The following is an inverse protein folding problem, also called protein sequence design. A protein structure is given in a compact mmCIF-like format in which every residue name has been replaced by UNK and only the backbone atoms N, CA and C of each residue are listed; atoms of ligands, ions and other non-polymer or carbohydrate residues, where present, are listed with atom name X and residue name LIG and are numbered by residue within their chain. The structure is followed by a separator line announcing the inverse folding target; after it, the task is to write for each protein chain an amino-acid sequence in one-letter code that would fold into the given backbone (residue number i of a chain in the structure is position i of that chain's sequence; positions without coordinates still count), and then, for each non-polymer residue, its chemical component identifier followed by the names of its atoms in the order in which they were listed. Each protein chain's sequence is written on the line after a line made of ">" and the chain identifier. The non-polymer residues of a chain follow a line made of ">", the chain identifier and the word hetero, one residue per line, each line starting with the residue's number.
data_IF_120357123396
#
_entry.id   IF_120357123396
#
_cell.length_a   1.000
_cell.length_b   1.000
_cell.length_c   1.000
_cell.angle_alpha   90.00
_cell.angle_beta   90.00
_cell.angle_gamma   90.00
#
_symmetry.space_group_name_H-M   'P 1'
#
loop_
_entity.id
_entity.type
_entity.pdbx_description
1 polymer ?
#
# COMPACT_ATOMS: atom_id res chain seq x y z
N UNK A 1 29.89 -9.34 1.68
CA UNK A 1 28.95 -9.85 2.15
C UNK A 1 28.57 -9.88 3.56
N UNK A 2 27.49 -9.58 3.72
CA UNK A 2 27.10 -9.35 5.00
C UNK A 2 25.54 -9.87 5.31
N UNK A 3 25.64 -10.99 5.88
CA UNK A 3 24.49 -11.95 6.36
C UNK A 3 23.93 -11.87 7.43
N UNK A 4 22.49 -11.25 7.59
CA UNK A 4 21.85 -10.73 8.74
C UNK A 4 20.51 -11.73 8.82
N UNK A 5 20.76 -13.32 8.82
CA UNK A 5 19.17 -13.53 9.32
C UNK A 5 18.51 -13.21 10.46
N UNK A 6 17.55 -12.87 11.07
CA UNK A 6 17.07 -13.15 11.98
C UNK A 6 15.20 -13.16 11.81
N UNK A 7 15.55 -14.53 12.60
CA UNK A 7 13.80 -14.90 12.23
C UNK A 7 12.42 -14.99 13.68
N UNK A 8 11.73 -14.82 12.84
CA UNK A 8 10.58 -15.38 13.73
C UNK A 8 9.93 -14.63 14.71
N UNK A 9 8.23 -14.17 14.29
CA UNK A 9 7.15 -14.76 15.20
C UNK A 9 6.00 -13.47 15.61
N UNK A 10 5.38 -13.28 15.54
CA UNK A 10 3.83 -13.12 16.58
C UNK A 10 3.32 -12.24 16.95
N UNK A 11 2.44 -12.28 16.19
CA UNK A 11 0.99 -11.80 16.36
C UNK A 11 1.09 -11.03 18.00
N UNK A 12 0.39 -9.84 18.08
CA UNK A 12 -0.31 -9.06 18.81
C UNK A 12 -1.42 -8.33 17.91
N UNK A 13 -2.52 -9.07 18.61
CA UNK A 13 -4.37 -8.54 17.86
C UNK A 13 -4.59 -7.74 19.14
N UNK A 14 -4.85 -6.30 18.96
CA UNK A 14 -5.65 -5.74 20.16
C UNK A 14 -6.16 -4.87 19.59
N UNK A 15 -7.91 -5.76 19.44
CA UNK A 15 -9.49 -5.29 19.30
C UNK A 15 -9.08 -4.37 20.81
N UNK A 16 -9.30 -3.29 21.00
CA UNK A 16 -9.69 -2.33 21.85
C UNK A 16 -11.13 -1.57 21.24
N UNK A 17 -11.84 -2.32 21.75
CA UNK A 17 -13.88 -1.87 21.22
C UNK A 17 -13.96 -1.13 22.88
N UNK A 18 -13.41 -0.09 23.03
CA UNK A 18 -13.98 0.87 24.17
C UNK A 18 -14.68 2.16 23.47
N UNK A 19 -16.06 2.25 23.61
CA UNK A 19 -16.92 3.92 23.31
C UNK A 19 -17.18 4.40 24.50
N UNK A 20 -17.22 5.50 23.93
CA UNK A 20 -17.91 6.56 24.87
C UNK A 20 -19.08 7.79 23.85
N UNK A 21 -20.31 6.91 24.26
CA UNK A 21 -21.24 7.47 24.99
C UNK A 21 -21.57 9.06 24.37
N UNK A 22 -23.19 9.05 23.89
CA UNK A 22 -23.98 8.51 24.10
C UNK A 22 -24.95 9.74 23.40
N UNK A 23 -26.37 9.18 23.54
CA UNK A 23 -27.86 9.58 22.92
C UNK A 23 -29.14 8.58 23.36
N UNK A 24 -29.43 8.85 24.43
CA UNK A 24 -31.37 8.14 24.00
C UNK A 24 -31.12 6.62 24.96
N UNK A 25 -31.93 6.53 25.99
CA UNK A 25 -32.61 7.31 27.10
C UNK A 25 -33.45 6.01 27.68
N UNK A 26 -33.82 6.28 28.87
CA UNK A 26 -35.01 5.74 29.54
C UNK A 26 -35.22 3.89 29.63
N UNK A 27 -34.97 3.23 30.68
CA UNK A 27 -35.59 3.28 32.08
C UNK A 27 -35.23 2.01 33.08
N UNK A 28 -35.21 2.81 34.05
CA UNK A 28 -35.13 1.70 35.50
C UNK A 28 -36.03 0.57 35.68
N UNK A 29 -35.73 -0.32 36.56
CA UNK A 29 -36.39 -1.20 37.10
C UNK A 29 -34.91 -2.33 37.60
N UNK A 30 -35.63 -2.27 38.72
CA UNK A 30 -34.04 -3.22 39.67
C UNK A 30 -35.09 -4.34 40.59
N UNK A 31 -33.85 -5.47 40.26
CA UNK A 31 -33.83 -6.50 41.80
C UNK A 31 -33.98 -7.94 40.60
N UNK A 32 -33.46 -8.84 40.77
CA UNK A 32 -32.86 -8.96 42.12
C UNK A 32 -31.39 -10.24 42.00
N UNK A 33 -30.55 -10.11 43.42
CA UNK A 33 -29.31 -10.80 43.69
C UNK A 33 -29.13 -12.62 43.26
N UNK A 34 -27.84 -12.45 44.02
CA UNK A 34 -27.27 -14.23 43.88
C UNK A 34 -26.94 -15.26 43.20
N UNK A 35 -25.71 -14.76 42.30
CA UNK A 35 -24.13 -15.23 43.24
C UNK A 35 -23.95 -17.07 42.84
N UNK A 36 -22.60 -17.65 42.03
CA UNK A 36 -22.25 -18.58 42.31
C UNK A 36 -21.22 -18.57 41.95
N UNK A 37 -20.18 -18.82 42.82
CA UNK A 37 -18.52 -18.66 42.44
C UNK A 37 -18.04 -20.56 42.49
N UNK A 38 -17.17 -20.61 41.39
CA UNK A 38 -16.49 -21.61 41.61
C UNK A 38 -16.75 -23.39 40.92
N UNK A 39 -15.80 -23.86 40.07
CA UNK A 39 -14.84 -24.69 40.49
C UNK A 39 -13.88 -25.24 39.50
N UNK A 40 -12.57 -25.39 39.21
CA UNK A 40 -11.72 -25.77 38.27
C UNK A 40 -11.76 -27.24 38.18
N UNK A 41 -11.72 -28.00 36.41
CA UNK A 41 -11.55 -29.44 36.76
C UNK A 41 -10.27 -29.53 35.37
N UNK A 42 -9.20 -29.63 35.56
CA UNK A 42 -8.19 -30.43 34.73
C UNK A 42 -8.22 -31.59 33.98
N UNK A 43 -7.61 -31.94 32.72
CA UNK A 43 -6.95 -33.15 32.43
C UNK A 43 -6.69 -32.64 30.95
N UNK A 44 -5.67 -32.79 30.50
CA UNK A 44 -4.61 -33.63 30.07
C UNK A 44 -4.76 -34.42 28.80
N UNK A 45 -4.37 -34.51 28.07
CA UNK A 45 -3.70 -35.71 26.96
C UNK A 45 -3.02 -35.48 26.18
N UNK A 46 -1.53 -35.42 26.53
CA UNK A 46 -0.52 -35.19 25.39
C UNK A 46 -0.06 -36.97 25.27
N UNK A 47 -0.17 -37.01 23.71
CA UNK A 47 1.03 -38.25 23.29
C UNK A 47 1.88 -37.79 21.78
N UNK A 48 2.87 -38.33 21.32
CA UNK A 48 4.29 -37.69 21.81
C UNK A 48 4.68 -37.46 20.18
N UNK A 49 5.88 -36.41 19.90
CA UNK A 49 7.21 -37.17 19.45
C UNK A 49 8.00 -38.85 19.40
N UNK A 50 8.08 -38.92 17.69
CA UNK A 50 9.51 -39.79 17.68
C UNK A 50 9.43 -40.36 16.05
N UNK A 51 10.45 -40.68 15.94
CA UNK A 51 11.63 -40.68 15.43
C UNK A 51 12.34 -41.22 14.63
N UNK A 52 12.79 -40.72 13.58
CA UNK A 52 14.54 -41.31 12.64
C UNK A 52 13.97 -42.72 11.73
N UNK A 53 14.74 -42.41 10.53
CA UNK A 53 16.08 -42.60 10.00
C UNK A 53 16.20 -42.66 8.36
N UNK A 54 18.01 -42.80 8.29
CA UNK A 54 18.12 -42.04 7.61
C UNK A 54 18.73 -43.01 5.92
N UNK A 55 19.40 -42.44 5.23
CA UNK A 55 19.38 -43.33 3.44
C UNK A 55 20.26 -42.10 2.92
N UNK A 56 21.92 -41.72 3.22
CA UNK A 56 22.60 -41.61 2.15
C UNK A 56 23.22 -42.28 1.23
N UNK A 57 22.85 -41.21 0.00
CA UNK A 57 23.85 -41.82 -1.05
C UNK A 57 24.39 -41.21 -1.68
N UNK A 58 25.35 -40.38 -1.98
CA UNK A 58 26.40 -39.42 -2.70
C UNK A 58 27.33 -40.47 -3.75
N UNK A 59 26.96 -39.94 -5.40
CA UNK A 59 27.82 -39.49 -6.03
C UNK A 59 28.53 -41.18 -7.27
N UNK A 60 29.30 -40.70 -8.16
CA UNK A 60 28.59 -40.33 -9.19
C UNK A 60 28.66 -40.95 -10.82
N UNK A 61 27.96 -40.25 -12.17
CA UNK A 61 28.89 -40.79 -13.15
C UNK A 61 28.93 -39.19 -14.57
N UNK A 62 29.92 -39.23 -14.90
CA UNK A 62 29.74 -38.38 -16.05
C UNK A 62 29.02 -38.70 -17.59
N UNK A 63 28.94 -37.48 -18.06
CA UNK A 63 28.72 -37.17 -19.21
C UNK A 63 30.21 -38.06 -19.86
N UNK A 64 29.82 -37.91 -21.57
CA UNK A 64 28.98 -36.58 -22.19
C UNK A 64 28.53 -37.69 -23.68
N UNK A 65 27.67 -36.58 -24.67
CA UNK A 65 27.71 -36.54 -25.43
C UNK A 65 27.21 -35.14 -26.20
N UNK A 66 27.85 -34.48 -27.23
CA UNK A 66 27.53 -33.33 -27.76
C UNK A 66 26.30 -33.05 -28.66
N UNK A 67 25.42 -32.35 -28.53
CA UNK A 67 25.02 -31.57 -29.59
C UNK A 67 25.07 -30.27 -29.75
N UNK A 68 26.07 -30.53 -30.80
CA UNK A 68 25.94 -28.91 -31.33
C UNK A 68 24.76 -28.32 -31.74
N UNK A 69 24.40 -27.25 -30.92
CA UNK A 69 22.78 -26.44 -31.31
C UNK A 69 23.16 -24.95 -31.90
N UNK A 70 23.88 -24.56 -32.62
CA UNK A 70 23.92 -23.04 -32.89
C UNK A 70 23.70 -22.07 -31.67
N UNK A 71 24.49 -21.61 -30.73
CA UNK A 71 24.56 -20.31 -30.23
C UNK A 71 24.19 -19.13 -31.27
N UNK A 72 22.78 -19.32 -31.43
CA UNK A 72 22.71 -17.65 -32.14
C UNK A 72 22.94 -16.31 -31.76
N UNK A 73 23.94 -16.16 -31.43
CA UNK A 73 23.85 -14.78 -30.95
C UNK A 73 22.91 -13.92 -31.06
N UNK A 74 22.86 -13.20 -30.15
CA UNK A 74 21.12 -12.07 -29.88
C UNK A 74 22.07 -10.95 -31.13
N UNK A 75 21.10 -11.06 -32.61
CA UNK A 75 21.31 -9.60 -33.04
C UNK A 75 21.33 -8.29 -32.64
N UNK A 76 21.85 -7.62 -32.50
CA UNK A 76 21.50 -6.29 -32.35
C UNK A 76 19.74 -5.97 -32.82
N UNK A 77 19.15 -6.03 -32.39
CA UNK A 77 17.70 -5.29 -33.07
C UNK A 77 17.65 -3.63 -32.58
N UNK A 78 17.60 -3.36 -34.07
CA UNK A 78 18.09 -1.66 -34.41
C UNK A 78 17.11 -1.15 -33.20
N UNK A 79 17.43 -0.17 -31.76
CA UNK A 79 16.69 0.24 -30.83
C UNK A 79 16.54 1.39 -31.88
N UNK A 80 15.08 1.64 -32.52
CA UNK A 80 14.63 3.07 -32.65
C UNK A 80 14.31 3.23 -31.32
N UNK A 81 14.70 4.72 -31.01
CA UNK A 81 14.80 5.58 -30.27
C UNK A 81 12.71 5.86 -29.66
N UNK A 82 12.17 4.35 -29.45
CA UNK A 82 10.92 4.51 -28.70
C UNK A 82 11.39 4.65 -27.45
N UNK A 83 10.09 5.22 -26.55
CA UNK A 83 10.00 5.06 -25.78
C UNK A 83 9.51 3.86 -24.72
N UNK A 84 9.93 2.86 -24.05
CA UNK A 84 9.86 1.81 -23.59
C UNK A 84 8.11 1.43 -22.92
N UNK A 85 7.60 0.68 -23.76
CA UNK A 85 5.94 0.25 -23.13
C UNK A 85 5.76 0.28 -21.22
N UNK A 86 6.94 0.14 -20.62
CA UNK A 86 6.68 0.32 -18.90
C UNK A 86 6.30 1.87 -19.13
N UNK A 87 6.87 2.52 -19.65
CA UNK A 87 7.29 3.97 -19.75
C UNK A 87 5.59 4.31 -19.93
N UNK A 88 5.22 3.85 -20.96
CA UNK A 88 3.66 4.49 -21.96
C UNK A 88 2.67 4.01 -20.93
N UNK A 89 2.85 2.82 -20.64
CA UNK A 89 1.63 2.33 -19.40
C UNK A 89 1.59 3.19 -17.89
N UNK A 90 2.98 3.39 -17.23
CA UNK A 90 2.83 4.53 -16.02
C UNK A 90 2.37 5.84 -16.87
N UNK A 91 3.02 6.29 -18.06
CA UNK A 91 2.02 7.81 -18.24
C UNK A 91 0.26 7.88 -18.59
N UNK A 92 0.14 6.50 -18.87
CA UNK A 92 -1.66 6.29 -18.63
C UNK A 92 -2.01 6.03 -17.69
N UNK A 93 -1.35 5.85 -16.94
CA UNK A 93 -2.00 5.29 -15.36
C UNK A 93 -1.66 6.83 -14.69
N UNK A 94 -0.59 7.34 -14.62
CA UNK A 94 -0.58 8.69 -14.33
C UNK A 94 -1.86 9.58 -14.71
N UNK A 95 -2.48 9.71 -16.11
CA UNK A 95 -3.26 10.57 -16.47
C UNK A 95 -4.54 10.00 -16.29
N UNK A 96 -4.87 8.74 -15.50
CA UNK A 96 -5.74 8.27 -15.25
C UNK A 96 -5.92 9.09 -13.43
N UNK A 97 -4.88 8.72 -12.74
CA UNK A 97 -4.99 9.07 -11.55
C UNK A 97 -5.45 10.59 -11.48
N UNK A 98 -4.65 11.20 -12.24
CA UNK A 98 -4.74 12.77 -12.40
C UNK A 98 -6.29 12.86 -12.47
N UNK A 99 -7.00 12.77 -13.59
CA UNK A 99 -8.49 12.68 -14.10
C UNK A 99 -9.20 12.24 -13.77
N UNK A 100 -9.13 11.30 -12.45
CA UNK A 100 -10.24 10.72 -11.91
C UNK A 100 -9.94 10.67 -10.58
N UNK A 101 -8.83 10.79 -9.65
CA UNK A 101 -8.32 10.98 -8.43
C UNK A 101 -8.39 11.53 -8.00
N UNK A 102 -7.71 13.19 -8.86
CA UNK A 102 -7.74 14.12 -8.55
C UNK A 102 -6.18 14.61 -7.87
N UNK A 103 -5.25 13.71 -8.09
CA UNK A 103 -3.90 13.29 -6.76
C UNK A 103 -3.01 14.10 -7.36
N UNK A 104 -2.09 15.01 -6.44
CA UNK A 104 -0.94 15.93 -6.79
C UNK A 104 0.13 15.05 -7.58
N UNK A 105 0.96 15.70 -7.57
CA UNK A 105 2.72 15.05 -8.80
C UNK A 105 2.88 14.38 -7.90
N UNK A 106 3.30 14.38 -6.49
CA UNK A 106 4.23 13.64 -5.68
C UNK A 106 2.94 11.85 -5.86
N UNK A 107 1.57 12.39 -5.35
CA UNK A 107 0.87 11.45 -4.91
C UNK A 107 1.12 10.19 -5.68
N UNK A 108 0.73 10.95 -7.43
CA UNK A 108 0.88 10.02 -8.28
C UNK A 108 1.95 9.48 -8.70
N UNK A 109 3.38 9.45 -8.35
CA UNK A 109 4.60 8.79 -8.69
C UNK A 109 4.42 7.90 -7.54
N UNK A 110 4.19 8.15 -6.12
CA UNK A 110 4.33 7.00 -4.72
C UNK A 110 3.02 6.02 -5.37
N UNK A 111 2.23 6.06 -6.03
CA UNK A 111 0.94 5.42 -6.42
C UNK A 111 1.52 4.65 -7.57
N UNK A 112 2.18 4.67 -8.21
CA UNK A 112 2.83 4.22 -9.61
C UNK A 112 3.74 2.89 -8.75
N UNK A 113 5.03 3.47 -7.90
CA UNK A 113 5.88 2.75 -7.55
C UNK A 113 5.25 2.28 -6.45
N UNK A 114 4.06 1.95 -5.78
CA UNK A 114 4.06 1.38 -4.43
C UNK A 114 3.74 -0.21 -4.71
N UNK A 115 4.20 -0.65 -3.60
CA UNK A 115 4.02 -2.44 -3.49
C UNK A 115 2.91 -3.26 -3.69
N UNK A 116 1.82 -2.02 -3.13
CA UNK A 116 0.85 -1.78 -3.30
C UNK A 116 -0.34 -1.49 -4.19
N UNK A 117 0.43 -0.60 -5.11
CA UNK A 117 -0.18 0.16 -6.31
C UNK A 117 0.07 -0.69 -7.62
N UNK A 118 0.68 0.09 -8.86
CA UNK A 118 1.06 -0.19 -10.03
C UNK A 118 2.21 -1.19 -10.19
N UNK A 119 3.17 -0.94 -9.18
CA UNK A 119 4.81 -1.09 -8.86
C UNK A 119 5.48 -1.22 -9.99
N UNK A 120 5.39 -0.32 -10.92
CA UNK A 120 6.15 0.13 -12.12
C UNK A 120 7.59 0.90 -11.27
N UNK A 121 8.41 0.62 -12.14
CA UNK A 121 9.91 1.05 -12.10
C UNK A 121 9.67 2.53 -11.45
N UNK A 122 10.59 3.02 -10.46
CA UNK A 122 11.21 4.21 -10.77
C UNK A 122 11.23 5.38 -11.86
N UNK A 123 11.91 5.03 -12.68
CA UNK A 123 12.09 5.73 -13.95
C UNK A 123 11.04 5.86 -14.73
N UNK A 124 10.27 4.61 -14.61
CA UNK A 124 8.95 5.39 -15.26
C UNK A 124 7.69 5.69 -15.03
N UNK A 125 7.44 5.89 -13.58
CA UNK A 125 7.20 6.52 -12.53
C UNK A 125 7.42 7.99 -13.08
N UNK A 126 8.69 8.26 -12.94
CA UNK A 126 9.39 9.82 -13.07
C UNK A 126 8.99 10.00 -13.96
N UNK A 127 9.42 9.57 -14.86
CA UNK A 127 8.92 9.79 -16.85
C UNK A 127 7.33 10.12 -17.00
N UNK A 128 6.20 9.31 -16.19
CA UNK A 128 5.08 9.28 -16.13
C UNK A 128 4.56 10.73 -15.69
N UNK A 129 5.06 11.48 -14.26
CA UNK A 129 4.41 12.37 -14.00
C UNK A 129 5.96 13.98 -14.45
N UNK A 130 6.72 13.51 -15.17
CA UNK A 130 7.83 14.85 -15.70
C UNK A 130 6.87 14.98 -17.33
N UNK A 131 6.46 14.15 -17.58
CA UNK A 131 5.69 14.30 -18.80
C UNK A 131 3.84 14.17 -18.84
N UNK A 132 3.42 14.06 -17.65
CA UNK A 132 2.28 14.66 -17.38
C UNK A 132 1.77 15.71 -17.64
N UNK A 133 0.83 16.31 -18.09
CA UNK A 133 -0.07 17.76 -18.73
C UNK A 133 -1.15 17.68 -17.52
N UNK A 134 -0.83 18.38 -16.18
CA UNK A 134 -2.07 18.40 -15.58
C UNK A 134 -1.82 19.82 -15.23
N UNK A 135 -3.67 19.93 -15.06
CA UNK A 135 -3.56 21.03 -13.85
C UNK A 135 -3.72 21.15 -12.65
N UNK A 136 -2.75 21.06 -12.06
CA UNK A 136 -2.19 20.56 -10.44
C UNK A 136 -3.35 21.38 -9.35
N UNK A 137 -2.91 22.88 -9.52
CA UNK A 137 -4.44 23.67 -8.72
C UNK A 137 -5.54 23.09 -8.98
N UNK A 138 -6.19 22.87 -10.49
CA UNK A 138 -7.40 21.75 -10.57
C UNK A 138 -7.35 20.78 -9.32
N UNK A 139 -6.57 19.94 -9.78
CA UNK A 139 -6.90 18.48 -8.70
C UNK A 139 -6.65 19.09 -7.35
N UNK A 140 -6.09 19.97 -6.78
CA UNK A 140 -6.06 20.57 -5.65
C UNK A 140 -7.30 20.65 -5.16
N UNK A 141 -7.89 21.59 -5.96
CA UNK A 141 -9.29 22.51 -5.84
C UNK A 141 -10.40 20.94 -5.59
N UNK A 142 -10.55 20.43 -6.61
CA UNK A 142 -11.48 18.99 -6.75
C UNK A 142 -11.33 18.20 -5.34
N UNK A 143 -10.30 18.01 -4.65
CA UNK A 143 -9.62 17.70 -3.68
C UNK A 143 -10.33 17.90 -2.20
N UNK A 144 -9.97 19.49 -2.10
CA UNK A 144 -10.36 20.83 -1.14
C UNK A 144 -11.64 20.57 -1.29
N UNK A 145 -12.59 20.75 -2.15
CA UNK A 145 -14.11 20.51 -2.18
C UNK A 145 -14.75 19.14 -2.04
N UNK A 146 -14.02 18.05 -2.14
CA UNK A 146 -14.17 16.67 -1.34
C UNK A 146 -13.98 16.28 -0.23
N UNK A 147 -12.81 17.24 0.34
CA UNK A 147 -12.95 17.10 2.07
C UNK A 147 -14.21 18.46 2.74
N UNK A 148 -14.23 19.66 2.08
CA UNK A 148 -15.38 20.07 2.47
C UNK A 148 -16.64 19.36 2.44
N UNK A 149 -17.13 19.09 1.30
CA UNK A 149 -18.21 18.36 1.48
C UNK A 149 -18.58 17.12 2.12
N UNK A 150 -17.57 16.11 1.89
CA UNK A 150 -18.03 14.73 2.87
C UNK A 150 -17.05 14.80 3.94
N UNK A 151 -16.28 15.58 4.61
CA UNK A 151 -15.75 15.75 5.67
C UNK A 151 -16.21 16.98 6.66
N UNK A 152 -16.33 17.93 6.02
CA UNK A 152 -17.16 19.15 6.62
C UNK A 152 -15.41 20.23 6.98
N UNK A 153 -14.82 19.66 6.60
CA UNK A 153 -13.22 20.25 7.20
C UNK A 153 -13.45 21.90 7.04
N UNK A 154 -12.16 22.22 7.86
CA UNK A 154 -12.49 23.69 7.45
C UNK A 154 -11.45 23.95 6.49
N UNK A 155 -10.98 25.67 6.26
CA UNK A 155 -9.97 25.94 4.67
C UNK A 155 -8.38 25.42 5.33
N UNK A 156 -8.20 25.70 6.71
CA UNK A 156 -7.17 25.44 7.35
C UNK A 156 -6.72 23.91 7.29
N UNK A 157 -7.87 22.97 8.07
CA UNK A 157 -7.52 22.02 7.95
C UNK A 157 -7.50 20.90 6.42
N UNK A 158 -7.92 21.69 5.74
CA UNK A 158 -7.90 20.91 4.00
C UNK A 158 -6.71 21.30 3.68
N UNK A 159 -5.90 23.17 4.28
CA UNK A 159 -4.54 22.94 3.23
C UNK A 159 -3.88 22.24 3.92
N UNK A 160 -3.63 21.82 5.42
CA UNK A 160 -2.72 20.54 6.13
C UNK A 160 -2.65 19.18 5.75
N UNK A 161 -4.30 18.87 5.54
CA UNK A 161 -4.52 17.58 4.57
C UNK A 161 -3.83 17.92 3.20
N UNK A 162 -3.97 18.73 2.25
CA UNK A 162 -3.40 18.54 1.27
C UNK A 162 -2.19 18.70 1.08
N UNK A 163 -1.27 19.29 1.75
CA UNK A 163 0.13 19.60 2.09
C UNK A 163 0.76 18.14 2.74
N UNK A 164 0.08 17.73 3.90
CA UNK A 164 0.54 16.52 4.97
C UNK A 164 1.36 15.70 4.03
N UNK A 165 2.65 15.30 4.40
CA UNK A 165 3.28 13.93 4.02
C UNK A 165 2.42 12.43 3.93
N UNK A 166 1.45 12.41 4.60
CA UNK A 166 0.80 11.13 5.01
C UNK A 166 -0.80 11.75 4.36
N UNK A 167 -1.09 12.85 3.69
CA UNK A 167 -2.10 13.16 3.44
C UNK A 167 -1.81 13.19 1.40
N UNK A 168 -2.48 14.27 0.85
CA UNK A 168 -2.17 14.17 -0.26
C UNK A 168 -0.71 14.98 -1.04
N UNK A 169 -0.25 15.60 -0.27
CA UNK A 169 1.50 15.69 -0.63
C UNK A 169 1.46 16.48 -1.99
N UNK A 170 0.21 17.81 -2.18
CA UNK A 170 0.37 18.56 -3.16
C UNK A 170 1.49 20.02 -2.27
N UNK A 171 1.81 20.66 -3.43
CA UNK A 171 2.52 21.80 -2.75
C UNK A 171 2.09 22.53 -1.66
N UNK A 172 2.56 23.49 -0.76
CA UNK A 172 1.53 24.67 -0.48
C UNK A 172 1.05 25.58 -1.27
N UNK A 173 1.95 25.91 -2.45
CA UNK A 173 1.22 26.78 -3.23
C UNK A 173 -0.12 26.02 -4.22
N UNK A 174 -0.24 24.85 -4.21
CA UNK A 174 -1.27 24.21 -5.00
C UNK A 174 -2.66 24.17 -3.67
N UNK A 175 -2.16 23.79 -2.40
CA UNK A 175 -2.68 23.97 -1.32
C UNK A 175 -3.85 25.51 -1.10
N UNK A 176 -2.72 26.34 -1.18
CA UNK A 176 -3.03 27.56 -0.95
C UNK A 176 -4.42 28.20 -2.54
N UNK A 177 -3.72 27.59 -3.21
CA UNK A 177 -4.61 27.83 -4.62
C UNK A 177 -6.01 27.29 -4.53
N UNK A 178 -5.90 25.99 -3.79
CA UNK A 178 -7.71 25.37 -3.34
C UNK A 178 -7.97 25.51 -2.31
N UNK A 179 -7.19 26.48 -1.28
CA UNK A 179 -8.46 27.04 -0.18
C UNK A 179 -8.52 28.40 -0.94
N UNK A 180 -8.19 29.16 -1.29
CA UNK A 180 -8.77 30.33 -1.91
C UNK A 180 -10.03 30.67 -2.74
N UNK A 181 -10.40 29.18 -3.60
CA UNK A 181 -10.63 29.12 -4.43
C UNK A 181 -12.28 28.23 -3.51
N UNK A 182 -11.92 27.87 -2.90
CA UNK A 182 -13.58 26.84 -2.04
C UNK A 182 -14.23 28.39 -1.54
N UNK A 183 -15.74 27.83 -2.40
CA UNK A 183 -16.78 28.33 -2.56
C UNK A 183 -16.80 29.41 -3.40
N UNK A 184 -15.65 29.61 -4.33
CA UNK A 184 -16.15 30.71 -5.42
C UNK A 184 -17.27 29.98 -6.29
#
# INVERSE_FOLDING_TARGET
>A
MRTWAAIAAGIFLVLIIIGVAGGGGDKNSTENSSTVASSLGMQEAAIPTEQATSGDNEQPMAAPAAMESEEQAPQPQRATESVPREFQSAARKAKTYSDMMHMSRQGIYDQLVSEYGEQFSPDAAQYAVDNLQADYNKNALEKAKTYEKHMSMSPSAIFDQLTSEYGEKFTPEEAQYAVDNLGN
#
